data_IF_557518618419
#
_entry.id   IF_557518618419
#
_cell.length_a   1.000
_cell.length_b   1.000
_cell.length_c   1.000
_cell.angle_alpha   90.00
_cell.angle_beta   90.00
_cell.angle_gamma   90.00
#
_symmetry.space_group_name_H-M   'P 1'
#
loop_
_entity.id
_entity.type
_entity.pdbx_description
1 polymer ?
#
# COMPACT_ATOMS: atom_id res chain seq x y z
N UNK A 1 67.73 -11.31 11.03
CA UNK A 1 68.74 -10.51 10.90
C UNK A 1 69.22 -9.69 9.83
N UNK A 2 69.17 -8.41 10.24
CA UNK A 2 70.03 -6.96 9.32
C UNK A 2 69.47 -6.76 7.98
N UNK A 3 68.92 -5.25 8.03
CA UNK A 3 69.06 -4.51 7.07
C UNK A 3 70.02 -4.18 7.40
N UNK A 4 70.73 -3.37 6.07
CA UNK A 4 71.11 -1.60 6.54
C UNK A 4 70.80 -0.85 4.70
N UNK A 5 69.74 0.23 4.73
CA UNK A 5 69.95 1.43 5.32
C UNK A 5 71.65 2.25 4.28
N UNK A 6 71.92 3.02 3.69
CA UNK A 6 70.97 4.47 4.02
C UNK A 6 71.18 5.52 2.79
N UNK A 7 70.85 6.33 2.11
CA UNK A 7 70.88 7.77 2.22
C UNK A 7 71.97 8.07 0.24
N UNK A 8 70.99 9.22 -0.10
CA UNK A 8 71.53 10.77 -0.04
C UNK A 8 70.74 11.45 -0.47
N UNK A 9 70.86 12.99 0.20
CA UNK A 9 69.48 14.21 0.03
C UNK A 9 70.59 15.27 -0.84
N UNK A 10 69.53 15.84 -1.65
CA UNK A 10 69.43 17.61 -1.91
C UNK A 10 68.91 18.15 -3.23
N UNK A 11 67.73 18.70 -2.89
CA UNK A 11 67.99 20.23 -1.76
C UNK A 11 68.05 21.92 -2.63
N UNK A 12 66.90 22.14 -3.28
CA UNK A 12 66.59 23.60 -3.42
C UNK A 12 66.16 24.11 -4.74
N UNK A 13 64.61 24.84 -4.79
CA UNK A 13 64.11 26.06 -4.82
C UNK A 13 64.02 26.61 -6.03
N UNK A 14 62.83 26.85 -7.14
CA UNK A 14 62.06 28.71 -6.90
C UNK A 14 61.07 28.33 -7.50
N UNK A 15 60.06 28.86 -6.72
CA UNK A 15 58.38 29.87 -7.20
C UNK A 15 58.58 30.64 -8.18
N UNK A 16 57.21 31.55 -8.99
CA UNK A 16 55.97 31.16 -8.90
C UNK A 16 55.39 30.27 -10.04
N UNK A 17 53.70 29.66 -10.14
CA UNK A 17 53.05 29.73 -10.89
C UNK A 17 52.12 30.96 -11.64
N UNK A 18 51.36 30.29 -12.42
CA UNK A 18 50.52 29.61 -12.64
C UNK A 18 50.00 28.41 -14.30
N UNK A 19 49.02 27.70 -13.87
CA UNK A 19 47.47 27.14 -15.02
C UNK A 19 47.53 26.06 -14.46
N UNK A 20 46.73 26.02 -13.66
CA UNK A 20 44.55 25.63 -13.90
C UNK A 20 45.22 24.34 -15.02
N UNK A 21 45.07 23.35 -14.74
CA UNK A 21 43.62 22.67 -14.95
C UNK A 21 43.10 21.96 -13.86
N UNK A 22 41.50 22.69 -13.56
CA UNK A 22 41.05 22.09 -12.65
C UNK A 22 40.84 20.41 -12.85
N UNK A 23 41.59 19.78 -12.16
CA UNK A 23 41.43 18.05 -11.63
C UNK A 23 40.25 18.08 -10.99
N UNK A 24 38.99 18.82 -11.34
CA UNK A 24 37.60 18.80 -10.53
C UNK A 24 37.39 17.19 -10.61
N UNK A 25 38.06 16.67 -9.28
CA UNK A 25 37.37 15.47 -8.52
C UNK A 25 36.07 15.42 -8.73
N UNK A 26 35.15 14.88 -9.66
CA UNK A 26 33.96 14.74 -9.81
C UNK A 26 33.60 13.78 -8.89
N UNK A 27 33.15 14.33 -7.26
CA UNK A 27 32.74 13.57 -6.46
C UNK A 27 31.17 13.55 -6.68
N UNK A 28 30.89 12.46 -7.25
CA UNK A 28 30.08 11.56 -7.45
C UNK A 28 28.93 12.02 -6.67
N UNK A 29 27.78 12.34 -7.47
CA UNK A 29 26.09 12.79 -6.09
C UNK A 29 25.80 11.52 -6.06
N UNK A 30 26.32 10.04 -6.66
CA UNK A 30 25.91 8.92 -6.04
C UNK A 30 26.29 8.97 -4.74
N UNK A 31 27.22 9.28 -4.53
CA UNK A 31 27.85 8.96 -3.08
C UNK A 31 27.14 9.71 -1.61
N UNK A 32 27.03 10.77 -2.03
CA UNK A 32 26.38 11.96 -1.65
C UNK A 32 24.67 11.55 -0.92
N UNK A 33 24.22 10.51 -2.27
CA UNK A 33 22.75 9.99 -1.78
C UNK A 33 23.08 8.76 -1.42
N UNK A 34 23.86 8.28 -1.15
CA UNK A 34 24.05 6.40 -0.62
C UNK A 34 24.36 6.79 0.85
N UNK A 35 25.24 8.09 1.29
CA UNK A 35 25.28 8.38 2.55
C UNK A 35 23.84 8.79 3.23
N UNK A 36 23.19 9.57 2.59
CA UNK A 36 21.84 10.35 2.85
C UNK A 36 20.39 9.26 3.31
N UNK A 37 20.64 8.59 2.64
CA UNK A 37 20.25 6.59 2.30
C UNK A 37 20.19 6.51 3.98
N UNK A 38 21.44 6.14 4.54
CA UNK A 38 21.83 5.28 5.16
C UNK A 38 21.83 5.74 6.94
N UNK A 39 21.75 7.42 6.76
CA UNK A 39 21.28 8.11 7.44
C UNK A 39 19.65 8.50 8.17
N UNK A 40 19.04 8.06 7.10
CA UNK A 40 17.77 8.14 6.97
C UNK A 40 17.14 6.90 7.27
N UNK A 41 17.62 5.71 7.16
CA UNK A 41 17.48 4.06 7.13
C UNK A 41 18.02 4.36 8.70
N UNK A 42 19.05 4.58 9.40
CA UNK A 42 19.70 4.74 10.47
C UNK A 42 18.59 5.46 11.61
N UNK A 43 17.99 7.00 10.83
CA UNK A 43 17.27 7.87 11.69
C UNK A 43 15.66 6.74 12.30
N UNK A 44 14.93 6.26 11.00
CA UNK A 44 14.08 5.30 11.05
C UNK A 44 14.43 3.66 12.52
N UNK A 45 15.77 3.49 12.07
CA UNK A 45 15.98 2.23 12.94
C UNK A 45 16.58 2.81 14.47
N UNK A 46 16.78 4.29 14.21
CA UNK A 46 16.89 5.09 15.87
C UNK A 46 15.58 5.03 16.31
N UNK A 47 14.50 5.76 15.82
CA UNK A 47 13.40 5.68 16.43
C UNK A 47 12.38 4.44 16.80
N UNK A 48 12.73 3.38 16.08
CA UNK A 48 11.76 2.42 16.42
C UNK A 48 12.96 1.63 17.09
N UNK A 49 14.04 1.24 16.79
CA UNK A 49 15.11 0.86 17.93
C UNK A 49 15.71 0.81 19.18
N UNK A 50 13.70 0.95 19.91
CA UNK A 50 14.00 0.46 21.32
C UNK A 50 13.16 -1.15 21.39
N UNK A 51 13.49 -1.86 20.24
CA UNK A 51 13.15 -3.33 20.21
C UNK A 51 12.75 -3.98 21.27
N UNK A 52 13.02 -3.82 22.49
CA UNK A 52 12.45 -4.69 23.69
C UNK A 52 12.03 -3.87 24.70
N UNK A 53 11.40 -2.71 24.75
CA UNK A 53 11.02 -1.94 26.01
C UNK A 53 10.55 -1.14 26.33
N UNK A 54 9.35 -0.72 27.42
CA UNK A 54 8.10 0.01 27.33
C UNK A 54 7.63 1.00 27.32
N UNK A 55 8.74 1.35 26.35
CA UNK A 55 9.07 3.15 26.04
C UNK A 55 7.91 3.09 24.87
N UNK A 56 7.17 4.73 25.11
CA UNK A 56 6.39 4.99 23.67
C UNK A 56 7.04 5.43 22.40
N UNK A 57 6.74 5.15 21.14
CA UNK A 57 6.95 5.64 19.92
C UNK A 57 6.83 7.15 20.21
N UNK A 58 8.49 7.44 19.96
CA UNK A 58 8.47 9.18 19.08
C UNK A 58 7.46 9.38 18.07
N UNK A 59 6.24 9.58 18.02
CA UNK A 59 5.82 9.74 16.47
C UNK A 59 5.89 11.00 15.56
N UNK A 60 6.09 12.32 16.48
CA UNK A 60 6.74 13.04 15.37
C UNK A 60 8.29 12.70 14.93
N UNK A 61 9.11 12.40 15.53
CA UNK A 61 10.44 11.67 14.95
C UNK A 61 10.01 11.04 13.77
N UNK A 62 8.92 9.67 14.40
CA UNK A 62 8.93 8.66 13.53
C UNK A 62 7.94 9.28 11.87
N UNK A 63 6.60 10.01 12.24
CA UNK A 63 6.41 11.16 11.18
C UNK A 63 7.60 11.78 10.19
N UNK A 64 8.42 12.46 10.25
CA UNK A 64 9.66 12.79 10.43
C UNK A 64 10.54 12.20 9.03
N UNK A 65 11.01 11.01 9.94
CA UNK A 65 11.69 9.96 9.30
C UNK A 65 11.19 9.48 7.85
N UNK A 66 9.70 8.87 8.29
CA UNK A 66 9.00 8.69 6.97
C UNK A 66 8.82 9.21 5.91
N UNK A 67 8.15 10.65 5.87
CA UNK A 67 8.49 11.73 5.46
C UNK A 67 9.88 11.86 4.39
N UNK A 68 10.87 11.81 4.83
CA UNK A 68 12.23 12.38 4.26
C UNK A 68 12.49 11.03 3.58
N UNK A 69 12.21 9.35 4.36
CA UNK A 69 12.37 8.51 3.58
C UNK A 69 11.60 8.54 2.17
N UNK A 70 10.61 8.82 2.15
CA UNK A 70 9.51 8.87 0.86
C UNK A 70 9.66 9.66 0.02
N UNK A 71 10.27 11.08 0.18
CA UNK A 71 10.99 12.15 -0.46
C UNK A 71 11.85 11.39 -1.39
N UNK A 72 13.41 10.90 -0.24
CA UNK A 72 14.04 10.18 -0.94
C UNK A 72 13.47 8.77 -2.25
N UNK A 73 12.58 8.13 -1.44
CA UNK A 73 12.01 7.29 -2.68
C UNK A 73 11.76 7.43 -4.26
N UNK A 74 10.88 9.05 -3.97
CA UNK A 74 10.13 9.79 -5.17
C UNK A 74 11.20 10.40 -5.70
N UNK A 75 12.96 10.41 -5.56
CA UNK A 75 13.66 11.02 -6.31
C UNK A 75 13.91 9.93 -7.63
N UNK A 76 13.82 10.85 -8.74
CA UNK A 76 14.29 10.02 -10.34
C UNK A 76 15.68 9.43 -10.43
N UNK A 77 16.55 9.73 -9.59
CA UNK A 77 18.17 9.63 -9.50
C UNK A 77 17.86 8.22 -9.21
N UNK A 78 17.30 7.54 -9.04
CA UNK A 78 16.97 6.65 -7.52
C UNK A 78 17.16 5.27 -8.82
N UNK A 79 16.79 5.26 -10.00
CA UNK A 79 16.20 3.59 -10.78
C UNK A 79 18.04 3.09 -11.57
N UNK A 80 18.84 2.50 -10.48
CA UNK A 80 19.89 1.73 -10.45
C UNK A 80 19.30 0.48 -10.42
N UNK A 81 20.60 -0.52 -10.62
CA UNK A 81 20.30 -1.88 -10.88
C UNK A 81 20.12 -2.23 -9.28
N UNK A 82 20.83 -1.55 -8.25
CA UNK A 82 21.27 -2.29 -6.94
C UNK A 82 21.03 -0.96 -6.12
N UNK A 83 19.48 -0.86 -5.48
CA UNK A 83 18.91 0.03 -4.50
C UNK A 83 19.65 -0.58 -2.90
N UNK A 84 20.01 0.41 -2.25
CA UNK A 84 20.65 0.18 -1.38
C UNK A 84 19.39 0.17 0.21
N UNK A 85 18.36 0.63 -0.40
CA UNK A 85 16.96 0.39 0.78
C UNK A 85 16.40 -1.31 0.57
N UNK A 86 16.90 -1.55 -0.72
CA UNK A 86 16.59 -3.21 -0.66
C UNK A 86 17.76 -4.07 0.12
N UNK A 87 18.43 -3.47 0.50
CA UNK A 87 19.63 -4.13 1.42
C UNK A 87 19.22 -3.60 2.76
N UNK A 88 17.89 -4.47 2.97
CA UNK A 88 17.75 -5.05 4.49
C UNK A 88 17.48 -4.16 5.38
N UNK A 89 17.94 -2.79 5.92
CA UNK A 89 17.37 -2.32 7.33
C UNK A 89 16.32 -1.24 7.23
N UNK A 90 15.79 -0.70 5.86
CA UNK A 90 14.50 -0.19 5.36
C UNK A 90 13.72 -0.33 5.71
N UNK A 91 13.14 -1.99 5.02
CA UNK A 91 12.10 -2.57 4.40
C UNK A 91 11.66 -3.35 5.62
N UNK A 92 12.69 -3.94 6.34
CA UNK A 92 12.46 -4.52 7.81
C UNK A 92 12.16 -3.35 8.83
N UNK A 93 12.31 -2.34 8.56
CA UNK A 93 11.48 -1.43 9.74
C UNK A 93 10.29 -0.74 9.35
N UNK A 94 9.97 -0.83 8.21
CA UNK A 94 8.73 -0.50 7.29
C UNK A 94 7.56 -1.68 7.49
N UNK A 95 8.43 -2.60 7.63
CA UNK A 95 7.93 -4.38 8.08
C UNK A 95 7.04 -4.29 9.14
N UNK A 96 7.94 -3.94 10.36
CA UNK A 96 7.77 -3.76 11.40
C UNK A 96 6.73 -2.74 12.00
N UNK A 97 6.95 -1.63 11.26
CA UNK A 97 5.86 -0.35 11.46
C UNK A 97 4.84 -0.83 11.10
N UNK A 98 4.38 -1.47 9.93
CA UNK A 98 2.86 -1.81 9.42
C UNK A 98 2.64 -2.91 9.90
N UNK A 99 3.14 -4.06 10.40
CA UNK A 99 2.81 -5.34 11.18
C UNK A 99 2.15 -5.11 12.30
N UNK A 100 2.96 -4.10 13.39
CA UNK A 100 2.88 -4.32 14.43
C UNK A 100 1.18 -2.92 14.65
N UNK A 101 1.17 -1.82 13.85
CA UNK A 101 0.51 -1.24 13.77
C UNK A 101 -0.87 -1.76 13.14
N UNK A 102 -0.74 -2.49 11.83
CA UNK A 102 -2.29 -3.61 12.06
C UNK A 102 -2.44 -4.49 13.49
N UNK A 103 -1.68 -5.31 14.08
CA UNK A 103 -1.69 -5.90 15.13
C UNK A 103 -2.35 -5.21 16.20
N UNK A 104 -1.96 -3.89 16.06
CA UNK A 104 -2.76 -3.08 17.27
C UNK A 104 -4.09 -2.58 17.26
N UNK A 105 -4.36 -1.81 16.06
CA UNK A 105 -5.66 -1.65 15.06
C UNK A 105 -6.68 -3.35 15.33
N UNK A 106 -6.11 -4.62 14.91
CA UNK A 106 -6.61 -5.94 15.33
C UNK A 106 -7.07 -6.10 16.97
N UNK A 107 -6.14 -5.75 17.95
CA UNK A 107 -6.32 -5.93 19.39
C UNK A 107 -7.47 -4.83 19.75
N UNK A 108 -7.52 -3.27 19.54
CA UNK A 108 -8.45 -2.37 19.32
C UNK A 108 -9.66 -3.11 18.93
N UNK A 109 -9.88 -3.71 17.89
CA UNK A 109 -10.91 -3.87 16.77
C UNK A 109 -11.60 -5.30 17.99
N UNK A 110 -11.19 -6.24 18.44
CA UNK A 110 -11.33 -7.27 19.19
C UNK A 110 -11.64 -6.81 20.68
N UNK A 111 -11.29 -6.00 20.76
CA UNK A 111 -11.43 -5.38 22.81
C UNK A 111 -12.76 -4.42 22.24
N UNK A 112 -12.94 -3.79 21.30
CA UNK A 112 -14.64 -3.04 20.88
C UNK A 112 -15.35 -4.29 21.06
N UNK A 113 -15.23 -4.89 20.37
CA UNK A 113 -16.24 -6.61 19.74
C UNK A 113 -16.64 -7.24 21.40
N UNK A 114 -15.79 -7.34 22.12
CA UNK A 114 -15.84 -8.14 23.49
C UNK A 114 -16.02 -7.21 24.23
N UNK A 115 -17.03 -6.97 24.77
CA UNK A 115 -17.52 -6.04 25.87
C UNK A 115 -16.69 -6.56 27.14
N UNK A 116 -15.75 -6.18 28.00
CA UNK A 116 -15.01 -5.66 29.21
C UNK A 116 -15.12 -6.87 30.26
N UNK A 117 -16.13 -7.78 30.41
CA UNK A 117 -15.87 -8.51 31.49
C UNK A 117 -16.05 -10.04 31.07
N UNK A 118 -15.42 -10.76 30.20
CA UNK A 118 -14.43 -11.96 30.20
C UNK A 118 -13.05 -11.45 29.29
N UNK A 119 -12.70 -10.78 28.73
CA UNK A 119 -11.44 -10.70 27.83
C UNK A 119 -10.54 -10.85 29.23
N UNK A 120 -9.68 -11.59 29.18
CA UNK A 120 -8.53 -11.96 30.18
C UNK A 120 -7.64 -10.98 29.24
N UNK A 121 -7.08 -9.93 30.23
CA UNK A 121 -6.16 -8.41 30.07
C UNK A 121 -5.19 -9.88 29.69
N UNK A 122 -4.83 -10.12 28.40
CA UNK A 122 -3.02 -10.41 27.89
C UNK A 122 -2.78 -9.64 28.12
N UNK A 123 -1.50 -9.86 29.34
CA UNK A 123 -0.47 -9.01 30.37
C UNK A 123 0.48 -8.69 29.25
N UNK A 124 0.63 -9.21 27.72
CA UNK A 124 1.32 -8.68 26.81
C UNK A 124 1.12 -7.34 26.16
N UNK A 125 0.82 -6.32 26.69
CA UNK A 125 0.79 -4.76 26.38
C UNK A 125 1.67 -4.15 25.08
N UNK A 126 2.08 -5.65 24.67
CA UNK A 126 3.17 -5.46 23.72
C UNK A 126 2.85 -4.21 22.54
N UNK A 127 1.86 -4.24 21.96
CA UNK A 127 1.71 -3.95 20.97
C UNK A 127 0.49 -2.37 21.18
N UNK A 128 0.93 -1.69 22.02
CA UNK A 128 -0.19 -0.68 22.94
C UNK A 128 0.58 0.64 22.46
N UNK A 129 2.07 0.75 22.73
CA UNK A 129 2.48 1.40 21.80
C UNK A 129 2.79 1.81 20.38
N UNK A 130 2.34 0.79 19.77
CA UNK A 130 1.96 1.21 18.11
C UNK A 130 0.46 1.28 17.70
N UNK A 131 -0.35 1.30 18.87
CA UNK A 131 -1.84 1.44 18.66
C UNK A 131 -1.62 3.12 18.74
N UNK A 132 -0.42 3.94 19.71
CA UNK A 132 -0.59 5.41 19.51
C UNK A 132 -0.18 6.05 18.47
N UNK A 133 0.35 5.18 17.37
CA UNK A 133 1.12 5.80 15.74
C UNK A 133 -0.40 6.44 15.12
N UNK A 134 -0.09 7.60 15.24
CA UNK A 134 -1.73 8.03 14.19
C UNK A 134 -1.80 7.39 12.82
N UNK A 135 -3.10 7.45 12.33
CA UNK A 135 -3.11 6.53 10.82
C UNK A 135 -2.41 7.42 9.95
N UNK A 136 -2.10 8.60 10.20
CA UNK A 136 -1.34 9.46 8.85
C UNK A 136 -0.01 9.37 8.68
N UNK A 137 0.58 8.78 10.33
CA UNK A 137 1.74 8.25 9.83
C UNK A 137 2.11 6.67 9.17
N UNK A 138 1.10 6.19 9.79
CA UNK A 138 1.07 4.75 8.96
C UNK A 138 0.98 4.82 7.54
N UNK A 139 0.06 5.86 7.18
CA UNK A 139 -0.15 5.89 5.63
C UNK A 139 1.10 6.38 5.32
N UNK A 140 2.23 7.16 5.64
CA UNK A 140 3.50 7.67 5.29
C UNK A 140 4.56 6.51 4.96
N UNK A 141 4.25 5.02 6.04
CA UNK A 141 4.84 4.16 5.80
C UNK A 141 4.17 3.51 4.44
N UNK A 142 2.90 3.21 4.41
CA UNK A 142 2.68 2.71 3.25
C UNK A 142 2.69 3.16 2.08
N UNK A 143 2.58 4.56 2.22
CA UNK A 143 3.61 5.63 0.72
C UNK A 143 4.70 5.11 0.18
N UNK A 144 6.39 5.17 1.58
CA UNK A 144 7.48 4.55 1.47
C UNK A 144 6.82 3.25 0.67
N UNK A 145 6.20 1.93 1.12
CA UNK A 145 6.20 0.50 0.18
C UNK A 145 5.46 1.05 -0.85
N UNK A 146 4.33 1.73 -1.06
CA UNK A 146 4.19 1.79 -2.33
C UNK A 146 5.16 2.78 -3.24
N UNK A 147 6.16 3.37 -3.19
CA UNK A 147 7.49 4.02 -3.99
C UNK A 147 8.25 2.75 -4.02
N UNK A 148 8.36 2.05 -2.80
CA UNK A 148 9.62 0.71 -3.43
C UNK A 148 9.33 -0.02 -4.43
N UNK A 149 7.67 -0.72 -4.43
CA UNK A 149 7.49 -1.42 -5.38
C UNK A 149 7.11 -0.58 -6.27
N UNK A 150 7.42 0.54 -6.60
CA UNK A 150 7.85 1.20 -8.49
C UNK A 150 8.96 0.17 -9.21
N UNK A 151 10.00 0.21 -8.62
CA UNK A 151 10.97 -0.53 -8.61
C UNK A 151 11.12 -2.21 -8.66
N UNK A 152 11.66 -2.87 -9.62
CA UNK A 152 11.38 -4.20 -10.12
C UNK A 152 12.37 -5.03 -8.47
N UNK A 153 13.47 -4.61 -8.36
CA UNK A 153 14.34 -4.80 -7.19
C UNK A 153 13.47 -4.35 -5.57
N UNK A 154 12.80 -3.15 -5.35
CA UNK A 154 11.99 -3.35 -4.69
C UNK A 154 10.54 -3.85 -4.12
N UNK A 155 9.83 -4.25 -5.55
CA UNK A 155 8.90 -5.33 -5.86
C UNK A 155 9.26 -6.82 -5.18
N UNK A 156 10.44 -7.10 -5.45
CA UNK A 156 10.93 -8.62 -5.10
C UNK A 156 11.27 -8.58 -3.86
N UNK A 157 11.86 -7.36 -3.10
CA UNK A 157 12.11 -7.17 -1.68
C UNK A 157 10.95 -7.39 -0.68
N UNK A 158 9.78 -6.33 -1.18
CA UNK A 158 8.74 -6.39 -0.63
C UNK A 158 7.31 -7.93 -0.59
N UNK A 159 8.07 -8.49 -1.69
CA UNK A 159 7.58 -9.50 -2.11
C UNK A 159 7.99 -10.92 -1.12
N UNK A 160 8.66 -10.35 -0.72
CA UNK A 160 9.85 -11.34 0.51
C UNK A 160 9.55 -10.78 2.17
N UNK A 161 8.74 -10.22 2.33
CA UNK A 161 8.25 -10.02 3.54
C UNK A 161 6.96 -9.92 3.82
N UNK A 162 6.49 -10.02 5.38
CA UNK A 162 4.83 -10.29 5.54
C UNK A 162 3.78 -8.34 5.24
N UNK A 163 4.63 -7.75 4.54
CA UNK A 163 4.05 -6.50 4.21
C UNK A 163 2.93 -6.68 3.13
N UNK A 164 2.91 -7.87 2.27
CA UNK A 164 1.71 -7.66 1.76
C UNK A 164 0.72 -8.20 2.81
N UNK A 165 0.76 -8.88 3.38
CA UNK A 165 -0.31 -9.93 4.76
C UNK A 165 -0.56 -8.78 5.42
N UNK A 166 0.18 -7.74 5.98
CA UNK A 166 -0.06 -6.40 6.60
C UNK A 166 -0.73 -6.00 5.83
N UNK A 167 -0.66 -5.51 4.80
CA UNK A 167 -1.41 -4.55 3.97
C UNK A 167 -2.98 -5.39 3.39
N UNK A 168 -3.19 -6.60 3.29
CA UNK A 168 -4.23 -7.31 3.04
C UNK A 168 -4.99 -7.35 4.54
N UNK A 169 -4.27 -7.35 5.81
CA UNK A 169 -5.22 -7.60 7.02
C UNK A 169 -5.53 -6.12 6.96
N UNK A 170 -5.01 -5.25 6.91
CA UNK A 170 -5.21 -3.86 7.02
C UNK A 170 -6.84 -3.22 6.39
N UNK A 171 -6.99 -4.04 5.69
CA UNK A 171 -8.17 -3.98 4.87
C UNK A 171 -9.61 -3.78 5.62
N UNK A 172 -9.31 -4.50 6.70
CA UNK A 172 -10.45 -5.57 7.52
C UNK A 172 -10.48 -4.40 8.95
N UNK A 173 -9.73 -3.43 9.40
CA UNK A 173 -9.20 -2.79 10.49
C UNK A 173 -8.99 -0.89 9.55
N UNK A 174 -8.88 -0.78 8.69
CA UNK A 174 -8.52 0.64 8.24
C UNK A 174 -10.35 1.05 8.07
N UNK A 175 -10.44 2.35 8.58
CA UNK A 175 -11.90 3.15 8.23
C UNK A 175 -11.72 4.51 7.26
N UNK A 176 -10.30 4.81 6.98
CA UNK A 176 -10.04 5.66 6.16
C UNK A 176 -9.84 5.67 4.98
N UNK A 177 -11.09 6.22 4.31
CA UNK A 177 -10.88 5.73 2.61
C UNK A 177 -9.50 6.31 1.65
N UNK A 178 -8.89 7.15 2.65
CA UNK A 178 -7.52 7.34 1.75
C UNK A 178 -6.41 6.41 2.11
N UNK A 179 -6.42 6.37 3.12
CA UNK A 179 -5.55 5.18 3.69
C UNK A 179 -5.49 3.79 2.86
N UNK A 180 -7.14 3.30 2.67
CA UNK A 180 -7.52 2.43 1.90
C UNK A 180 -7.15 2.12 0.55
N UNK A 181 -7.49 3.64 0.23
CA UNK A 181 -6.99 3.58 -1.64
C UNK A 181 -5.31 3.81 -1.89
N UNK A 182 -4.50 3.74 -0.93
CA UNK A 182 -3.16 3.31 -0.75
C UNK A 182 -2.91 2.50 -0.46
N UNK A 183 -3.52 2.00 0.43
CA UNK A 183 -3.41 0.15 0.33
C UNK A 183 -3.83 -0.69 -1.16
N UNK A 184 -5.35 -0.49 -1.72
CA UNK A 184 -4.86 -0.98 -2.69
C UNK A 184 -4.19 -0.77 -4.09
N UNK A 185 -4.08 0.47 -3.67
CA UNK A 185 -2.53 1.10 -5.34
C UNK A 185 -1.41 0.10 -5.00
N UNK A 186 -1.10 0.08 -3.88
CA UNK A 186 0.38 -0.57 -3.08
C UNK A 186 0.37 -2.16 -3.62
N UNK A 187 -0.79 -2.74 -3.18
CA UNK A 187 -0.97 -4.28 -3.90
C UNK A 187 -1.59 -4.36 -5.64
N UNK A 188 -1.93 -3.14 -5.83
CA UNK A 188 -2.13 -2.98 -7.32
C UNK A 188 -0.85 -3.26 -8.10
N UNK A 189 0.33 -2.20 -7.50
CA UNK A 189 1.27 -2.17 -7.91
C UNK A 189 2.34 -3.45 -7.93
N UNK A 190 2.19 -4.45 -6.76
CA UNK A 190 2.51 -5.04 -6.56
C UNK A 190 2.28 -6.34 -7.39
N UNK A 191 0.81 -6.88 -8.11
CA UNK A 191 0.69 -7.38 -9.07
C UNK A 191 0.76 -7.25 -10.44
N UNK A 192 0.99 -5.85 -10.70
CA UNK A 192 1.58 -5.56 -12.05
C UNK A 192 2.66 -5.34 -12.19
N UNK A 193 4.01 -4.87 -11.47
CA UNK A 193 5.35 -4.92 -11.60
C UNK A 193 6.39 -6.32 -11.42
N UNK A 194 6.92 -7.07 -12.56
CA UNK A 194 7.64 -7.60 -12.90
C UNK A 194 8.83 -7.28 -11.62
N UNK A 195 9.31 -8.87 -10.89
CA UNK A 195 10.28 -8.38 -10.28
C UNK A 195 11.45 -9.07 -11.60
N UNK A 196 12.58 -8.27 -11.32
CA UNK A 196 13.92 -8.44 -11.69
C UNK A 196 13.92 -10.24 -12.21
N UNK A 197 14.15 -10.06 -13.57
CA UNK A 197 14.36 -12.00 -13.96
C UNK A 197 16.18 -12.17 -13.42
N UNK A 198 15.69 -12.95 -12.03
CA UNK A 198 16.73 -13.96 -12.29
C UNK A 198 16.51 -15.39 -12.62
N UNK A 199 17.22 -16.05 -13.49
CA UNK A 199 17.21 -17.21 -13.84
C UNK A 199 17.34 -18.04 -12.47
N UNK A 200 16.37 -18.94 -12.18
CA UNK A 200 17.45 -19.74 -11.54
C UNK A 200 18.12 -20.72 -12.28
N UNK A 201 18.66 -21.76 -11.35
CA UNK A 201 19.86 -22.95 -11.45
C UNK A 201 19.68 -23.68 -12.62
N UNK A 202 17.95 -23.66 -12.38
CA UNK A 202 17.20 -24.62 -13.41
C UNK A 202 16.49 -24.35 -14.75
N UNK A 203 17.39 -22.90 -14.60
CA UNK A 203 16.88 -21.94 -15.84
C UNK A 203 15.40 -21.43 -15.93
N UNK A 204 14.66 -21.66 -14.72
CA UNK A 204 13.34 -20.70 -14.45
C UNK A 204 13.19 -19.43 -14.42
N UNK A 205 12.42 -18.36 -14.89
CA UNK A 205 12.22 -17.23 -14.76
C UNK A 205 11.27 -16.86 -13.69
N UNK A 206 11.95 -16.27 -12.21
CA UNK A 206 11.36 -15.53 -11.73
C UNK A 206 10.71 -14.32 -11.82
N UNK A 207 9.63 -14.37 -12.70
CA UNK A 207 9.22 -12.70 -13.52
C UNK A 207 7.75 -12.90 -12.75
N UNK A 208 7.43 -13.46 -11.42
CA UNK A 208 6.06 -13.22 -10.92
C UNK A 208 6.10 -13.35 -9.36
N UNK A 209 7.20 -12.79 -8.25
CA UNK A 209 7.01 -13.25 -7.05
C UNK A 209 5.83 -11.88 -6.71
N UNK A 210 5.63 -10.78 -7.28
CA UNK A 210 4.78 -9.64 -6.65
C UNK A 210 3.34 -10.09 -6.63
N UNK A 211 2.71 -11.01 -7.68
CA UNK A 211 1.03 -11.66 -7.48
C UNK A 211 0.96 -12.77 -6.79
N UNK A 212 2.16 -13.78 -6.47
CA UNK A 212 2.07 -14.24 -5.60
C UNK A 212 2.25 -14.06 -4.55
N UNK A 213 3.12 -13.57 -4.03
CA UNK A 213 2.84 -13.02 -2.77
C UNK A 213 1.82 -12.03 -2.29
N UNK A 214 1.23 -11.32 -3.30
CA UNK A 214 -0.66 -10.84 -2.60
C UNK A 214 -1.65 -11.64 -2.87
N UNK A 215 -1.12 -13.41 -3.44
CA UNK A 215 -1.67 -14.43 -3.65
C UNK A 215 -1.83 -15.07 -1.88
N UNK A 216 -0.57 -14.88 -1.48
CA UNK A 216 -0.67 -15.95 -0.53
C UNK A 216 -0.69 -14.89 0.59
N UNK A 217 -0.65 -13.77 0.60
CA UNK A 217 -1.11 -12.74 1.46
C UNK A 217 -2.56 -12.88 1.59
N UNK A 218 -3.59 -12.93 0.58
CA UNK A 218 -4.45 -12.99 0.79
C UNK A 218 -5.22 -14.50 1.49
N UNK A 219 -4.55 -15.79 0.96
CA UNK A 219 -4.43 -16.84 1.71
C UNK A 219 -4.16 -17.00 2.95
N UNK A 220 -3.40 -16.00 3.65
CA UNK A 220 -2.80 -16.02 5.24
C UNK A 220 -3.92 -15.34 5.79
N UNK A 221 -4.34 -14.19 5.23
CA UNK A 221 -5.35 -13.27 5.69
C UNK A 221 -6.69 -14.07 6.07
N UNK A 222 -7.10 -15.02 5.01
CA UNK A 222 -8.16 -15.86 5.30
C UNK A 222 -7.88 -17.08 5.98
N UNK A 223 -6.98 -17.06 6.55
CA UNK A 223 -6.62 -18.12 7.39
C UNK A 223 -6.59 -17.71 8.66
N UNK A 224 -6.15 -16.44 9.06
CA UNK A 224 -6.17 -15.43 10.43
C UNK A 224 -7.79 -14.99 10.64
N UNK A 225 -8.03 -14.82 9.48
CA UNK A 225 -9.36 -14.20 9.68
C UNK A 225 -10.55 -15.22 9.86
N UNK A 226 -10.52 -16.44 9.74
CA UNK A 226 -11.20 -17.56 9.36
C UNK A 226 -12.20 -17.45 8.37
N UNK A 227 -12.04 -16.46 7.15
CA UNK A 227 -12.45 -16.25 6.28
C UNK A 227 -13.24 -17.30 5.12
N UNK A 228 -14.57 -17.35 4.77
CA UNK A 228 -14.53 -18.31 3.45
C UNK A 228 -13.99 -18.72 2.23
N UNK A 229 -13.45 -17.15 1.60
CA UNK A 229 -12.88 -16.86 0.43
C UNK A 229 -11.89 -15.68 0.64
N UNK A 230 -10.79 -16.52 0.54
CA UNK A 230 -9.42 -15.72 0.68
C UNK A 230 -9.91 -13.59 0.36
N UNK A 231 -10.55 -13.74 -0.70
CA UNK A 231 -11.27 -12.58 -1.48
C UNK A 231 -11.94 -11.82 -0.70
N UNK A 232 -12.31 -12.21 0.76
CA UNK A 232 -13.49 -11.47 0.98
C UNK A 232 -13.45 -10.33 1.87
N UNK A 233 -12.03 -9.94 2.40
CA UNK A 233 -11.73 -8.85 2.72
C UNK A 233 -11.81 -7.41 1.41
N UNK A 234 -11.09 -7.66 0.32
CA UNK A 234 -11.47 -7.35 -0.46
C UNK A 234 -12.47 -6.96 -1.26
N UNK A 235 -13.68 -7.74 -1.37
CA UNK A 235 -15.42 -8.01 -1.84
C UNK A 235 -16.47 -7.74 -0.76
N UNK A 236 -15.95 -7.36 0.09
CA UNK A 236 -16.49 -6.77 1.33
C UNK A 236 -16.36 -5.20 1.31
N UNK A 237 -14.75 -5.05 1.64
CA UNK A 237 -14.65 -3.24 1.59
C UNK A 237 -15.31 -2.65 -0.01
N UNK A 238 -14.98 -3.24 -1.05
CA UNK A 238 -15.50 -2.82 -2.56
C UNK A 238 -16.92 -2.39 -2.70
N UNK A 239 -17.52 -3.26 -1.60
CA UNK A 239 -19.13 -3.90 -1.51
C UNK A 239 -19.64 -2.49 -0.70
N UNK A 240 -19.04 -2.25 0.50
CA UNK A 240 -19.18 -1.40 1.16
C UNK A 240 -19.06 0.07 1.12
N UNK A 241 -17.92 0.69 -0.22
CA UNK A 241 -17.79 1.82 -0.26
C UNK A 241 -18.61 2.55 -1.90
N UNK A 242 -18.70 0.98 -2.61
CA UNK A 242 -20.16 1.48 -3.73
C UNK A 242 -21.52 1.50 -3.10
N UNK A 243 -21.98 0.81 -1.77
CA UNK A 243 -23.02 1.30 -1.40
C UNK A 243 -22.96 2.51 -0.82
N UNK A 244 -21.99 3.21 0.05
CA UNK A 244 -21.62 4.19 0.14
C UNK A 244 -21.81 5.38 -0.56
N UNK A 245 -21.16 5.04 -1.79
CA UNK A 245 -21.43 5.85 -3.16
C UNK A 245 -22.04 5.69 -3.61
N UNK A 246 -23.50 4.98 -3.87
CA UNK A 246 -24.48 4.68 -4.46
C UNK A 246 -25.79 5.70 -3.61
N UNK A 247 -25.54 5.55 -1.95
CA UNK A 247 -26.33 6.37 -1.57
C UNK A 247 -26.07 7.63 -1.15
N UNK A 248 -24.79 7.93 -1.87
CA UNK A 248 -24.25 9.79 -1.44
C UNK A 248 -25.05 10.34 -2.80
N UNK A 249 -24.78 9.87 -4.00
CA UNK A 249 -25.57 10.22 -4.85
C UNK A 249 -26.53 10.36 -5.13
N UNK A 250 -27.14 8.78 -4.69
CA UNK A 250 -28.99 8.72 -4.80
C UNK A 250 -29.72 8.38 -3.17
N UNK A 251 -29.64 9.72 -2.58
CA UNK A 251 -30.51 9.83 -1.66
C UNK A 251 -31.96 9.26 -1.45
N UNK A 252 -33.06 9.72 -2.77
CA UNK A 252 -33.97 8.72 -2.97
C UNK A 252 -34.12 7.61 -2.82
N UNK A 253 -32.96 6.50 -2.47
CA UNK A 253 -32.99 5.15 -2.41
C UNK A 253 -32.62 4.85 -0.80
N UNK A 254 -32.69 6.10 0.09
CA UNK A 254 -32.27 5.69 1.52
C UNK A 254 -33.22 4.83 2.28
N UNK A 255 -34.41 4.22 1.66
CA UNK A 255 -35.30 3.92 2.06
C UNK A 255 -35.04 2.31 2.42
N UNK A 256 -33.93 1.76 2.54
CA UNK A 256 -32.91 -0.14 2.53
C UNK A 256 -32.34 0.27 3.53
N UNK A 257 -31.42 1.18 4.13
CA UNK A 257 -30.78 1.32 5.30
C UNK A 257 -30.91 1.40 6.01
N UNK A 258 -30.18 0.87 7.33
CA UNK A 258 -30.49 0.69 8.77
C UNK A 258 -30.15 2.31 9.46
N UNK A 259 -30.79 2.77 9.66
CA UNK A 259 -30.81 3.90 10.53
C UNK A 259 -29.72 3.96 11.41
N UNK A 260 -28.89 4.55 11.74
CA UNK A 260 -27.89 5.09 12.79
C UNK A 260 -28.35 6.89 13.05
N UNK A 261 -29.46 6.69 13.65
CA UNK A 261 -29.46 8.14 14.62
C UNK A 261 -28.65 8.42 15.80
N UNK A 262 -27.77 9.50 15.70
CA UNK A 262 -27.94 9.88 17.38
C UNK A 262 -27.95 11.57 17.05
N UNK A 263 -28.87 12.04 17.61
CA UNK A 263 -29.00 13.66 18.14
C UNK A 263 -27.57 14.56 17.84
N UNK A 264 -28.53 15.86 17.93
CA UNK A 264 -28.13 16.76 18.19
C UNK A 264 -29.20 18.55 17.77
N UNK A 265 -29.22 19.09 18.93
CA UNK A 265 -30.23 19.67 19.43
C UNK A 265 -30.16 20.99 18.79
N UNK A 266 -31.78 21.75 18.67
CA UNK A 266 -32.00 22.78 18.23
C UNK A 266 -31.23 23.79 18.24
N UNK A 267 -31.13 24.80 17.38
CA UNK A 267 -30.58 26.06 17.33
C UNK A 267 -31.54 27.12 15.98
N UNK A 268 -31.84 28.07 16.57
CA UNK A 268 -32.59 29.59 15.68
C UNK A 268 -32.62 29.16 13.62
N UNK A 269 -33.20 28.98 13.36
CA UNK A 269 -33.99 28.70 12.08
C UNK A 269 -33.97 29.91 10.99
N UNK A 270 -33.16 30.82 11.09
CA UNK A 270 -33.37 31.86 9.59
C UNK A 270 -32.51 33.00 9.44
N UNK A 271 -30.96 32.45 9.84
CA UNK A 271 -29.79 33.71 8.63
C UNK A 271 -28.65 31.98 8.42
N UNK A 272 -28.79 30.41 8.42
CA UNK A 272 -27.56 29.88 8.33
C UNK A 272 -28.09 28.61 7.28
N UNK A 273 -29.59 29.09 6.67
CA UNK A 273 -29.67 27.82 5.78
C UNK A 273 -29.26 27.84 4.40
N UNK A 274 -28.60 28.90 3.67
CA UNK A 274 -27.71 29.12 2.72
C UNK A 274 -26.24 28.37 2.59
N UNK A 275 -25.69 28.99 3.58
CA UNK A 275 -24.45 28.55 3.88
C UNK A 275 -24.43 26.83 4.79
N UNK A 276 -25.11 26.55 5.55
CA UNK A 276 -24.85 24.98 5.37
C UNK A 276 -25.25 23.91 4.82
N UNK A 277 -26.31 24.55 3.67
CA UNK A 277 -26.74 23.41 2.83
C UNK A 277 -25.59 23.64 1.44
N UNK A 278 -24.98 24.11 1.15
CA UNK A 278 -23.42 24.59 0.30
C UNK A 278 -22.71 24.32 1.06
N UNK A 279 -22.42 24.09 2.28
CA UNK A 279 -21.49 23.03 2.81
C UNK A 279 -22.14 21.87 3.24
N UNK A 280 -23.06 20.92 3.58
CA UNK A 280 -23.17 19.94 3.39
C UNK A 280 -23.21 19.15 2.07
N UNK A 281 -23.43 19.97 0.90
CA UNK A 281 -23.79 19.83 -0.87
C UNK A 281 -21.77 19.59 -1.18
N UNK A 282 -21.03 20.15 -0.42
CA UNK A 282 -20.13 20.79 -0.92
C UNK A 282 -19.16 19.45 -0.54
N UNK A 283 -19.58 19.04 1.18
CA UNK A 283 -19.04 17.56 1.73
C UNK A 283 -19.58 16.19 1.20
N UNK A 284 -20.83 16.33 0.60
CA UNK A 284 -21.44 14.80 0.30
C UNK A 284 -20.63 14.56 -1.14
N UNK A 285 -19.67 15.97 -2.03
CA UNK A 285 -19.33 15.53 -3.02
C UNK A 285 -18.41 15.11 -2.98
N UNK A 286 -17.76 15.79 -2.01
CA UNK A 286 -16.44 15.23 -1.46
C UNK A 286 -16.13 13.55 -0.96
N UNK A 287 -17.30 13.28 -0.69
CA UNK A 287 -17.01 11.74 0.37
C UNK A 287 -17.96 11.07 -1.03
N UNK A 288 -18.49 11.43 -1.90
CA UNK A 288 -18.92 10.49 -3.38
C UNK A 288 -17.67 10.16 -4.03
N UNK A 289 -16.49 11.25 -3.54
CA UNK A 289 -15.57 11.75 -4.94
C UNK A 289 -14.52 10.67 -4.40
N UNK A 290 -14.70 10.91 -3.32
CA UNK A 290 -13.49 9.93 -2.34
C UNK A 290 -13.83 8.20 -2.53
N UNK A 291 -15.24 8.19 -2.17
CA UNK A 291 -16.01 6.70 -2.38
C UNK A 291 -16.01 5.94 -3.91
N UNK A 292 -15.77 6.69 -4.95
CA UNK A 292 -15.72 6.40 -6.46
C UNK A 292 -14.06 5.90 -6.46
N UNK A 293 -13.48 6.69 -5.87
CA UNK A 293 -11.99 7.00 -5.77
C UNK A 293 -11.34 5.39 -5.10
N UNK A 294 -11.82 5.24 -4.31
CA UNK A 294 -11.90 3.62 -3.14
C UNK A 294 -12.31 2.40 -3.56
N UNK A 295 -13.34 2.58 -4.02
CA UNK A 295 -14.13 1.18 -4.83
C UNK A 295 -13.18 1.24 -6.66
N UNK A 296 -13.08 2.04 -6.99
CA UNK A 296 -12.32 1.89 -8.62
C UNK A 296 -10.94 1.59 -8.20
N UNK A 297 -10.00 1.79 -7.13
CA UNK A 297 -8.48 1.03 -6.27
C UNK A 297 -8.76 -0.09 -6.43
N UNK A 298 -10.30 -0.22 -5.87
CA UNK A 298 -10.52 -1.82 -4.89
C UNK A 298 -10.53 -2.99 -6.42
N UNK A 299 -10.96 -1.92 -7.21
CA UNK A 299 -11.75 -3.26 -8.96
C UNK A 299 -10.40 -2.75 -9.52
N UNK A 300 -9.46 -2.22 -9.15
CA UNK A 300 -8.35 -2.25 -10.28
C UNK A 300 -7.29 -3.29 -9.52
N UNK A 301 -7.51 -3.48 -8.27
CA UNK A 301 -6.81 -4.40 -7.42
C UNK A 301 -7.35 -6.24 -7.89
N UNK A 302 -8.47 -5.75 -8.15
CA UNK A 302 -9.06 -7.05 -8.50
C UNK A 302 -8.82 -7.23 -10.35
N UNK A 303 -8.98 -6.53 -11.13
CA UNK A 303 -8.62 -6.51 -12.37
C UNK A 303 -7.11 -6.91 -12.44
N UNK A 304 -5.95 -6.31 -11.93
CA UNK A 304 -4.80 -6.72 -11.20
C UNK A 304 -4.31 -8.34 -10.84
N UNK A 305 -4.90 -8.44 -9.99
CA UNK A 305 -4.68 -9.93 -9.78
C UNK A 305 -5.00 -10.90 -10.84
N UNK A 306 -6.56 -10.70 -11.62
CA UNK A 306 -6.83 -11.36 -12.84
C UNK A 306 -6.15 -11.21 -13.64
N UNK A 307 -5.49 -10.34 -14.39
CA UNK A 307 -4.61 -10.40 -15.52
C UNK A 307 -3.27 -10.46 -15.20
N UNK A 308 -2.54 -10.76 -14.40
CA UNK A 308 -1.50 -11.06 -13.49
C UNK A 308 -1.01 -12.66 -14.14
N UNK A 309 -1.74 -12.99 -14.82
CA UNK A 309 -1.87 -14.72 -14.56
C UNK A 309 -2.15 -14.55 -16.31
N UNK A 310 -0.98 -15.66 -16.87
CA UNK A 310 -1.01 -15.64 -18.64
C UNK A 310 -1.83 -16.61 -19.03
N UNK A 311 -2.08 -17.84 -18.29
CA UNK A 311 -3.56 -18.58 -18.95
C UNK A 311 -4.80 -18.32 -18.59
N UNK A 312 -5.35 -18.32 -19.65
CA UNK A 312 -6.92 -17.73 -19.59
C UNK A 312 -7.46 -18.74 -18.72
N UNK A 313 -7.18 -19.63 -18.39
CA UNK A 313 -7.76 -20.88 -17.48
C UNK A 313 -8.09 -20.53 -16.12
N UNK A 314 -6.59 -19.99 -15.98
CA UNK A 314 -6.03 -19.35 -14.23
C UNK A 314 -7.07 -17.91 -14.27
N UNK A 315 -7.16 -17.18 -14.95
CA UNK A 315 -7.79 -15.79 -15.07
C UNK A 315 -8.90 -16.01 -14.93
N UNK A 316 -10.36 -17.34 -15.92
CA UNK A 316 -11.24 -17.72 -15.32
C UNK A 316 -11.36 -17.96 -14.41
N UNK A 317 -10.29 -19.28 -13.46
CA UNK A 317 -10.53 -19.88 -12.37
C UNK A 317 -10.18 -18.54 -10.84
N UNK A 318 -9.40 -17.67 -11.00
CA UNK A 318 -9.52 -16.43 -10.18
C UNK A 318 -10.84 -15.65 -10.30
N UNK A 319 -10.76 -14.77 -11.16
CA UNK A 319 -12.27 -14.05 -11.77
C UNK A 319 -13.35 -15.28 -10.17
N UNK A 320 -13.65 -16.19 -11.36
CA UNK A 320 -14.20 -17.46 -10.49
C UNK A 320 -14.31 -17.04 -8.73
N UNK A 321 -13.38 -17.12 -8.45
CA UNK A 321 -13.00 -16.88 -6.94
C UNK A 321 -13.58 -15.48 -6.65
N UNK A 322 -12.95 -14.68 -7.47
CA UNK A 322 -13.88 -13.03 -6.87
C UNK A 322 -14.80 -12.74 -7.34
N UNK A 323 -15.72 -13.33 -7.90
CA UNK A 323 -17.11 -13.76 -7.83
C UNK A 323 -18.14 -14.22 -7.02
N UNK A 324 -17.14 -15.22 -6.03
CA UNK A 324 -17.60 -15.74 -5.61
C UNK A 324 -17.77 -14.82 -3.99
N UNK A 325 -17.48 -13.65 -3.56
CA UNK A 325 -17.43 -12.87 -2.93
C UNK A 325 -18.54 -11.83 -3.16
N UNK A 326 -18.51 -10.94 -2.32
CA UNK A 326 -19.65 -9.77 -2.28
C UNK A 326 -18.78 -8.78 -3.50
N UNK A 327 -17.93 -8.63 -3.97
CA UNK A 327 -17.66 -8.08 -5.44
C UNK A 327 -18.32 -8.11 -6.57
N UNK A 328 -18.91 -9.05 -6.38
CA UNK A 328 -20.28 -9.09 -7.72
C UNK A 328 -21.36 -8.56 -7.34
N UNK A 329 -21.44 -8.34 -6.27
CA UNK A 329 -23.10 -7.60 -5.29
C UNK A 329 -22.47 -5.86 -5.80
N UNK A 330 -21.09 -5.69 -5.88
CA UNK A 330 -20.47 -4.01 -6.00
C UNK A 330 -20.72 -4.55 -7.42
N UNK A 331 -19.95 -5.04 -8.47
CA UNK A 331 -20.29 -4.96 -10.11
C UNK A 331 -21.70 -4.72 -10.20
N UNK A 332 -22.93 -5.07 -9.60
CA UNK A 332 -23.89 -5.24 -10.15
C UNK A 332 -24.12 -3.45 -9.75
N UNK A 333 -23.97 -2.83 -8.57
CA UNK A 333 -24.32 -1.74 -8.18
C UNK A 333 -23.74 -1.11 -9.01
N UNK A 334 -22.66 -1.15 -9.45
CA UNK A 334 -21.89 0.05 -10.45
C UNK A 334 -23.00 -0.20 -11.85
N UNK A 335 -23.29 -1.12 -12.21
CA UNK A 335 -24.33 -1.08 -13.77
C UNK A 335 -24.98 -0.23 -13.82
N UNK A 336 -25.66 0.69 -12.78
CA UNK A 336 -26.65 1.64 -12.62
C UNK A 336 -26.23 2.95 -13.55
N UNK A 337 -27.12 3.29 -14.78
CA UNK A 337 -26.93 4.52 -15.74
C UNK A 337 -26.25 5.15 -15.18
N UNK A 338 -27.10 5.92 -14.20
CA UNK A 338 -26.16 7.26 -13.56
C UNK A 338 -24.96 7.22 -12.98
N UNK A 339 -24.18 5.91 -12.64
CA UNK A 339 -23.34 5.72 -12.45
C UNK A 339 -21.80 5.65 -13.61
N UNK A 340 -22.57 5.80 -14.78
CA UNK A 340 -22.03 5.31 -16.20
C UNK A 340 -20.32 6.49 -16.12
N UNK A 341 -20.43 7.42 -15.63
CA UNK A 341 -19.42 8.43 -15.76
C UNK A 341 -18.01 7.89 -14.65
N UNK A 342 -18.82 7.28 -13.83
CA UNK A 342 -17.53 7.43 -12.40
C UNK A 342 -16.44 6.05 -12.86
N UNK A 343 -15.19 6.81 -11.66
CA UNK A 343 -13.87 6.04 -12.09
C UNK A 343 -14.53 4.59 -11.69
N UNK A 344 -14.98 3.96 -10.51
CA UNK A 344 -15.17 2.49 -10.56
C UNK A 344 -15.73 1.92 -11.43
N UNK A 345 -17.17 2.42 -12.09
CA UNK A 345 -17.79 2.14 -13.32
C UNK A 345 -16.67 1.28 -14.57
N UNK A 346 -16.24 2.71 -15.01
CA UNK A 346 -14.91 2.10 -15.35
C UNK A 346 -14.44 0.62 -15.16
N UNK A 347 -13.81 0.96 -13.79
CA UNK A 347 -13.00 -0.48 -13.37
C UNK A 347 -14.02 -1.65 -14.04
N UNK A 348 -15.29 -1.34 -13.44
CA UNK A 348 -16.14 -2.78 -13.70
C UNK A 348 -16.44 -3.39 -14.79
N UNK A 349 -16.79 -2.37 -16.08
CA UNK A 349 -16.62 -2.34 -17.07
C UNK A 349 -15.61 -3.43 -17.62
N UNK A 350 -14.18 -3.12 -17.21
CA UNK A 350 -13.03 -3.88 -17.92
C UNK A 350 -13.11 -4.69 -17.40
N UNK A 351 -13.04 -4.90 -15.83
CA UNK A 351 -13.16 -6.55 -15.03
C UNK A 351 -14.44 -7.27 -15.85
N UNK A 352 -15.07 -7.13 -16.53
CA UNK A 352 -16.54 -7.65 -17.65
C UNK A 352 -15.95 -8.00 -19.02
N UNK A 353 -14.99 -6.81 -19.23
CA UNK A 353 -14.64 -6.93 -20.67
C UNK A 353 -13.74 -7.83 -21.12
N UNK A 354 -12.67 -7.96 -19.75
CA UNK A 354 -11.81 -9.20 -19.89
C UNK A 354 -12.08 -10.63 -19.42
N UNK A 355 -13.70 -10.85 -18.86
CA UNK A 355 -13.98 -11.91 -18.88
C UNK A 355 -14.47 -12.77 -20.29
N UNK A 356 -15.40 -11.57 -21.21
CA UNK A 356 -15.66 -12.21 -22.41
C UNK A 356 -14.69 -12.55 -23.76
N UNK A 357 -13.09 -11.71 -23.74
CA UNK A 357 -12.21 -12.20 -23.87
C UNK A 357 -11.26 -13.45 -23.56
N UNK A 358 -11.33 -13.94 -22.24
CA UNK A 358 -10.83 -14.93 -21.74
C UNK A 358 -11.76 -16.33 -21.95
N UNK A 359 -13.05 -16.03 -22.32
CA UNK A 359 -13.97 -17.30 -22.62
C UNK A 359 -13.26 -17.47 -23.53
N UNK A 360 -13.40 -16.50 -24.69
CA UNK A 360 -13.19 -16.90 -26.05
C UNK A 360 -12.16 -17.71 -26.09
N UNK A 361 -10.89 -16.91 -25.24
CA UNK A 361 -9.45 -17.36 -25.50
C UNK A 361 -9.76 -18.97 -24.71
N UNK A 362 -10.39 -19.49 -23.81
CA UNK A 362 -10.77 -20.79 -23.29
C UNK A 362 -11.40 -21.88 -24.15
N UNK A 363 -12.65 -21.34 -24.49
CA UNK A 363 -13.42 -21.48 -25.88
C UNK A 363 -13.43 -21.77 -27.24
N UNK A 364 -12.01 -21.59 -27.97
CA UNK A 364 -12.36 -20.87 -29.65
C UNK A 364 -12.88 -21.53 -30.52
N UNK A 365 -14.07 -22.53 -30.20
CA UNK A 365 -14.91 -22.86 -30.80
C UNK A 365 -16.26 -22.01 -30.47
N UNK A 366 -16.33 -20.97 -29.67
CA UNK A 366 -17.73 -20.35 -29.43
C UNK A 366 -17.44 -19.13 -30.76
N UNK A 367 -18.42 -19.03 -31.71
CA UNK A 367 -18.65 -18.35 -32.69
C UNK A 367 -18.65 -17.12 -32.25
N UNK A 368 -18.38 -15.36 -32.81
CA UNK A 368 -18.37 -14.25 -32.76
C UNK A 368 -19.78 -14.07 -33.16
N UNK A 369 -20.85 -13.40 -32.17
CA UNK A 369 -21.80 -12.81 -32.63
C UNK A 369 -21.23 -11.71 -32.44
N UNK A 370 -20.89 -11.37 -33.37
CA UNK A 370 -20.79 -10.14 -34.56
C UNK A 370 -22.23 -9.47 -34.71
#
# INVERSE_FOLDING_TARGET
MNSPDTSSSRNNNRVPTPSRCDSSVSSTPTLHLDNLRTHHTQALVNVVSSTLYSTPIDVPALELALKALRRHLESPQNYTNAHPAAKTNAIEVLEHIVVCWVCAQASQADAQNYSLASVVETDDGQFDKYAEIPEKTAMEAVQCVSYLVTMSVGTAAVARTSIPTSLVLSICFIHNPTMLTAVFRTLTKLCTKHSVRRAKADGRWESETGIYAVMDAFSRAMDALTLRNRFDTLGNSAFAFASDFACLEFPQHQQQAPLRENSHKEGDPRVETVSIQNRAKNHSNDQAALSDRTVACALALANAIVEAHGAADERLRVRKELLDTPLYRCLKLLEEPELAGSKAHHEAKRFRHTYGEDIRLHNPAMPSDE
#
